data_IF_176877658136
#
_entry.id   IF_176877658136
#
_cell.length_a   1.000
_cell.length_b   1.000
_cell.length_c   1.000
_cell.angle_alpha   90.00
_cell.angle_beta   90.00
_cell.angle_gamma   90.00
#
_symmetry.space_group_name_H-M   'P 1'
#
loop_
_entity.id
_entity.type
_entity.pdbx_description
1 polymer ?
#
# COMPACT_ATOMS: atom_id res chain seq x y z
N UNK A 1 -24.86 -16.21 31.80
CA UNK A 1 -23.61 -14.47 31.91
C UNK A 1 -22.47 -14.83 32.24
N UNK A 2 -21.27 -16.03 32.59
CA UNK A 2 -20.56 -15.91 32.34
C UNK A 2 -19.65 -16.47 31.09
N UNK A 3 -20.53 -17.26 30.72
CA UNK A 3 -19.91 -17.78 28.82
C UNK A 3 -20.35 -16.64 28.14
N UNK A 4 -21.14 -15.72 27.80
CA UNK A 4 -21.00 -14.42 27.16
C UNK A 4 -20.14 -13.68 27.17
N UNK A 5 -19.57 -13.52 28.76
CA UNK A 5 -18.03 -12.63 28.94
C UNK A 5 -16.75 -13.07 28.19
N UNK A 6 -17.13 -14.50 28.58
CA UNK A 6 -15.60 -15.04 27.96
C UNK A 6 -15.87 -15.35 26.39
N UNK A 7 -17.11 -15.30 25.46
CA UNK A 7 -17.40 -15.46 24.65
C UNK A 7 -16.82 -13.73 23.90
N UNK A 8 -17.36 -12.81 24.53
CA UNK A 8 -17.34 -11.14 24.11
C UNK A 8 -15.48 -10.60 24.37
N UNK A 9 -14.91 -11.42 25.18
CA UNK A 9 -13.42 -11.21 25.73
C UNK A 9 -12.61 -12.06 24.54
N UNK A 10 -13.15 -13.57 24.02
CA UNK A 10 -12.11 -14.01 23.01
C UNK A 10 -12.39 -13.51 21.76
N UNK A 11 -13.71 -12.80 21.29
CA UNK A 11 -14.12 -11.77 19.91
C UNK A 11 -12.88 -10.55 20.61
N UNK A 12 -13.39 -9.83 21.09
CA UNK A 12 -11.70 -8.64 21.75
C UNK A 12 -10.60 -9.26 21.64
N UNK A 13 -10.18 -10.69 21.65
CA UNK A 13 -8.89 -10.66 21.99
C UNK A 13 -8.34 -10.47 20.49
N UNK A 14 -9.54 -11.66 20.02
CA UNK A 14 -9.12 -12.13 18.04
C UNK A 14 -8.59 -10.52 17.07
N UNK A 15 -9.45 -9.33 18.00
CA UNK A 15 -8.85 -8.37 16.80
C UNK A 15 -8.01 -7.41 17.48
N UNK A 16 -7.32 -7.93 18.31
CA UNK A 16 -6.20 -7.36 18.41
C UNK A 16 -4.94 -8.12 17.89
N UNK A 17 -5.46 -8.31 16.56
CA UNK A 17 -4.57 -8.64 15.93
C UNK A 17 -3.57 -6.80 15.34
N UNK A 18 -2.26 -7.54 15.52
CA UNK A 18 -1.75 -5.52 15.07
C UNK A 18 -1.80 -5.52 13.97
N UNK A 19 -2.84 -5.09 12.79
CA UNK A 19 -2.74 -5.18 11.52
C UNK A 19 -1.41 -4.78 10.84
N UNK A 20 -1.12 -5.82 10.11
CA UNK A 20 0.38 -5.72 9.76
C UNK A 20 0.56 -5.23 8.53
N UNK A 21 0.30 -3.91 8.33
CA UNK A 21 0.24 -3.10 6.87
C UNK A 21 1.22 -3.52 6.19
N UNK A 22 0.83 -4.45 4.84
CA UNK A 22 1.94 -5.08 3.71
C UNK A 22 2.01 -4.03 2.47
N UNK A 23 2.90 -3.71 2.27
CA UNK A 23 2.73 -3.13 1.23
C UNK A 23 4.19 -3.43 -0.22
N UNK A 24 3.99 -3.00 -1.72
CA UNK A 24 4.98 -3.44 -2.72
C UNK A 24 6.22 -2.75 -2.17
N UNK A 25 6.83 -3.73 -2.55
CA UNK A 25 8.87 -3.38 -2.38
C UNK A 25 9.16 -3.15 -3.39
N UNK A 26 10.10 -2.09 -4.22
CA UNK A 26 11.04 -1.98 -5.24
C UNK A 26 11.92 -1.09 -5.01
N UNK A 27 13.10 -1.57 -4.44
CA UNK A 27 14.91 -1.22 -4.33
C UNK A 27 15.05 0.04 -5.19
N UNK A 28 14.51 -0.32 -6.86
CA UNK A 28 15.28 0.50 -7.77
C UNK A 28 14.28 0.02 -9.11
N UNK A 29 13.39 1.33 -9.11
CA UNK A 29 12.63 1.37 -9.97
C UNK A 29 13.51 2.76 -11.32
N UNK A 30 12.98 2.58 -12.76
CA UNK A 30 13.40 2.92 -13.57
C UNK A 30 12.64 3.12 -14.77
N UNK A 31 12.31 4.77 -14.82
CA UNK A 31 11.02 5.55 -15.89
C UNK A 31 9.65 5.01 -15.60
N UNK A 32 9.20 4.59 -14.16
CA UNK A 32 8.43 4.40 -13.39
C UNK A 32 8.01 2.64 -13.20
N UNK A 33 9.04 1.68 -14.06
CA UNK A 33 9.09 0.38 -13.99
C UNK A 33 9.91 0.28 -12.83
N UNK A 34 9.46 -1.01 -12.08
CA UNK A 34 10.50 -1.80 -11.16
C UNK A 34 10.87 -3.15 -11.59
N UNK A 35 12.44 -2.82 -11.39
CA UNK A 35 13.15 -3.97 -11.65
C UNK A 35 13.51 -5.06 -10.81
N UNK A 36 13.11 -5.02 -9.62
CA UNK A 36 13.03 -6.47 -8.73
C UNK A 36 11.88 -5.71 -8.08
N UNK A 37 10.35 -6.38 -8.43
CA UNK A 37 8.93 -6.26 -7.66
C UNK A 37 9.04 -7.33 -6.30
N UNK A 38 9.00 -6.72 -5.42
CA UNK A 38 8.60 -7.92 -3.82
C UNK A 38 7.39 -7.48 -2.95
N UNK A 39 7.35 -7.66 -1.79
CA UNK A 39 6.45 -7.46 -0.61
C UNK A 39 7.32 -7.36 0.39
N UNK A 40 6.78 -6.43 1.37
CA UNK A 40 7.36 -6.11 2.42
C UNK A 40 6.47 -6.13 3.42
N UNK A 41 6.21 -6.31 4.81
CA UNK A 41 5.62 -6.02 6.12
C UNK A 41 6.02 -5.37 6.62
N UNK A 42 5.53 -4.00 6.87
CA UNK A 42 5.75 -3.14 7.70
C UNK A 42 5.93 -3.32 9.50
N UNK A 43 7.12 -3.31 10.58
CA UNK A 43 7.14 -3.40 11.11
C UNK A 43 6.64 -2.29 12.28
N UNK A 44 6.44 -1.34 12.43
CA UNK A 44 5.55 -0.13 13.16
C UNK A 44 4.55 -0.28 12.44
N UNK A 45 3.71 0.28 13.46
CA UNK A 45 2.27 0.82 13.45
C UNK A 45 2.13 1.64 13.11
N UNK A 46 2.97 2.62 13.15
CA UNK A 46 3.22 4.33 12.31
C UNK A 46 3.33 4.08 10.54
N UNK A 47 4.07 2.95 10.35
CA UNK A 47 4.14 3.01 9.10
C UNK A 47 3.23 3.27 7.80
N UNK A 48 3.42 3.82 7.41
CA UNK A 48 2.57 3.74 5.83
C UNK A 48 3.67 3.17 4.42
N UNK A 49 2.81 2.59 3.57
CA UNK A 49 3.27 2.56 2.11
C UNK A 49 3.32 3.63 1.38
N UNK A 50 4.70 3.51 0.80
CA UNK A 50 5.24 4.50 0.18
C UNK A 50 5.97 4.67 -1.54
N UNK A 51 5.96 5.16 -2.26
CA UNK A 51 6.27 5.77 -3.37
C UNK A 51 6.89 6.78 -3.13
N UNK A 52 8.41 6.38 -2.77
CA UNK A 52 9.22 8.16 -3.66
C UNK A 52 9.74 8.10 -5.16
N UNK A 53 9.69 8.89 -5.56
CA UNK A 53 10.31 9.72 -7.11
C UNK A 53 10.94 10.65 -7.22
N UNK A 54 12.18 10.42 -7.22
CA UNK A 54 13.47 10.92 -7.90
C UNK A 54 13.36 11.61 -9.64
N UNK A 55 12.77 12.65 -9.35
CA UNK A 55 13.04 13.20 -11.40
C UNK A 55 13.76 14.21 -11.45
N UNK A 56 14.66 14.52 -12.35
CA UNK A 56 15.48 15.19 -12.57
C UNK A 56 14.87 16.34 -14.12
N UNK A 57 14.43 17.35 -13.64
CA UNK A 57 13.81 18.50 -14.08
C UNK A 57 14.12 18.71 -15.88
N UNK A 58 15.66 19.18 -15.46
CA UNK A 58 16.44 19.01 -17.05
C UNK A 58 16.14 18.26 -17.50
N UNK A 59 16.27 16.94 -17.74
CA UNK A 59 15.98 15.67 -18.46
C UNK A 59 14.65 15.67 -19.01
N UNK A 60 14.34 15.95 -20.37
CA UNK A 60 12.77 15.73 -20.90
C UNK A 60 12.50 14.62 -21.22
N UNK A 61 11.18 14.19 -20.99
CA UNK A 61 11.07 12.44 -21.12
C UNK A 61 11.60 11.52 -19.95
N UNK A 62 12.78 11.84 -19.38
CA UNK A 62 12.95 11.05 -18.09
C UNK A 62 11.47 11.21 -17.29
N UNK A 63 10.87 10.16 -16.86
CA UNK A 63 9.87 10.00 -16.03
C UNK A 63 11.02 9.66 -14.06
N UNK A 64 12.21 9.40 -14.12
CA UNK A 64 13.19 9.21 -12.97
C UNK A 64 13.27 8.36 -13.05
N UNK A 65 13.86 8.06 -11.55
CA UNK A 65 14.01 6.77 -10.40
C UNK A 65 12.75 6.70 -9.73
N UNK A 66 12.18 5.75 -9.23
CA UNK A 66 11.26 5.44 -8.07
C UNK A 66 11.52 4.24 -7.07
N UNK A 67 11.05 4.40 -6.00
CA UNK A 67 11.23 3.41 -4.73
C UNK A 67 10.15 3.06 -3.96
N UNK A 68 9.93 2.12 -3.61
CA UNK A 68 9.21 2.01 -2.89
C UNK A 68 8.91 1.27 -1.58
N UNK A 69 8.44 0.81 -0.56
CA UNK A 69 8.17 0.05 0.62
C UNK A 69 7.42 0.83 1.82
N UNK A 70 7.82 0.85 3.04
CA UNK A 70 7.07 0.87 4.56
C UNK A 70 8.16 2.38 4.70
N UNK A 71 7.38 3.34 4.95
CA UNK A 71 7.68 4.21 5.64
C UNK A 71 7.03 5.14 6.63
N UNK A 72 7.64 5.95 7.64
CA UNK A 72 7.34 6.51 8.98
C UNK A 72 6.67 7.66 8.44
N UNK A 73 5.42 7.63 8.99
CA UNK A 73 3.97 8.69 8.57
C UNK A 73 4.70 10.40 8.35
N UNK A 74 5.59 10.29 9.69
CA UNK A 74 6.18 11.56 9.93
C UNK A 74 7.32 11.99 8.39
N UNK A 75 7.38 11.30 7.46
CA UNK A 75 8.59 11.52 6.24
C UNK A 75 7.31 11.12 5.16
N UNK A 76 6.02 11.22 5.21
CA UNK A 76 5.41 11.10 4.38
C UNK A 76 4.83 12.60 3.66
N UNK A 77 4.58 12.39 2.69
CA UNK A 77 4.39 13.64 1.11
C UNK A 77 4.53 15.06 1.55
N UNK A 78 5.79 14.54 1.61
CA UNK A 78 7.48 15.56 1.36
C UNK A 78 8.05 15.40 0.34
N UNK A 79 8.61 16.72 -0.03
CA UNK A 79 8.87 16.90 -1.24
C UNK A 79 10.24 17.51 -0.81
N UNK A 80 11.77 16.86 -1.57
CA UNK A 80 13.04 17.35 -1.30
C UNK A 80 13.68 17.76 -2.52
N UNK A 81 14.04 19.01 -2.54
CA UNK A 81 15.26 19.27 -3.67
C UNK A 81 16.43 19.18 -3.49
N UNK A 82 17.48 18.79 -4.59
CA UNK A 82 18.56 19.18 -4.54
C UNK A 82 19.28 18.91 -5.86
N UNK A 83 20.69 18.93 -5.92
CA UNK A 83 22.03 18.69 -6.36
C UNK A 83 22.68 18.00 -6.41
N UNK A 84 22.94 16.83 -7.95
CA UNK A 84 23.97 16.15 -7.81
C UNK A 84 24.90 16.13 -8.84
N UNK A 85 26.45 16.31 -9.12
CA UNK A 85 27.04 16.66 -10.19
C UNK A 85 26.66 17.74 -10.97
N UNK A 86 26.19 19.02 -10.27
CA UNK A 86 25.56 20.30 -11.25
C UNK A 86 24.19 19.65 -11.87
N UNK A 87 23.81 18.59 -11.83
CA UNK A 87 22.11 18.50 -11.67
C UNK A 87 20.99 18.58 -10.45
N UNK A 88 19.82 19.15 -11.20
CA UNK A 88 18.66 19.23 -10.00
C UNK A 88 18.26 18.24 -9.92
N UNK A 89 17.55 17.88 -9.10
CA UNK A 89 16.71 16.56 -8.75
C UNK A 89 15.75 16.93 -7.91
N UNK A 90 14.38 16.28 -7.57
CA UNK A 90 13.22 16.51 -7.17
C UNK A 90 12.86 15.41 -6.56
N UNK A 91 12.82 14.83 -5.50
CA UNK A 91 12.59 13.49 -4.89
C UNK A 91 10.80 13.88 -4.39
N UNK A 92 10.08 13.09 -4.81
CA UNK A 92 8.28 13.32 -4.04
C UNK A 92 8.02 11.78 -3.44
N UNK A 93 8.13 11.75 -2.07
CA UNK A 93 7.35 11.03 -1.54
C UNK A 93 5.85 11.21 -1.09
N UNK A 94 5.22 9.82 -1.81
CA UNK A 94 3.72 9.87 -1.67
C UNK A 94 3.03 8.71 -1.11
N UNK A 95 2.32 8.54 0.07
CA UNK A 95 2.02 7.63 0.80
C UNK A 95 0.50 7.09 1.16
N UNK A 96 0.63 6.12 1.21
CA UNK A 96 -1.00 5.40 1.99
C UNK A 96 -1.19 4.04 2.84
N UNK A 97 -2.32 3.83 3.48
CA UNK A 97 -2.31 3.08 4.49
C UNK A 97 -3.16 2.09 4.42
N UNK A 98 -3.45 1.74 3.12
CA UNK A 98 -3.90 0.32 2.66
C UNK A 98 -3.08 -0.78 2.44
N UNK A 99 -3.00 -1.98 2.71
CA UNK A 99 -2.24 -3.35 1.90
C UNK A 99 -2.20 -2.85 0.44
N UNK A 100 -0.82 -2.75 0.03
CA UNK A 100 -0.40 -2.81 -1.58
C UNK A 100 -1.12 -1.90 -1.79
N UNK A 101 -0.92 -0.34 -1.16
CA UNK A 101 -1.44 0.48 -1.70
C UNK A 101 -0.96 1.43 -2.89
N UNK A 102 0.43 1.48 -2.58
CA UNK A 102 1.39 1.55 -3.48
C UNK A 102 2.04 0.92 -4.81
N UNK A 103 0.80 1.06 -5.76
CA UNK A 103 1.02 0.60 -7.33
C UNK A 103 2.31 0.27 -7.56
N UNK A 104 2.72 -1.32 -8.24
CA UNK A 104 4.01 -1.29 -8.66
C UNK A 104 3.61 -1.50 -10.28
N UNK A 105 4.27 -0.63 -10.92
CA UNK A 105 4.68 -1.13 -12.39
C UNK A 105 5.61 -2.43 -12.55
N UNK A 106 5.49 -2.83 -13.15
CA UNK A 106 6.19 -4.74 -13.75
C UNK A 106 6.27 -4.43 -15.48
N UNK A 107 5.85 -3.63 -16.17
CA UNK A 107 5.78 -3.32 -17.09
C UNK A 107 5.07 -2.23 -17.96
N UNK A 108 5.39 -1.63 -19.00
CA UNK A 108 4.97 -0.32 -19.24
C UNK A 108 3.15 -0.74 -19.66
N UNK A 109 2.70 -1.44 -19.08
CA UNK A 109 1.06 -2.06 -19.25
C UNK A 109 0.29 -0.90 -18.29
N UNK A 110 -0.45 0.28 -18.15
CA UNK A 110 -1.21 0.30 -16.82
C UNK A 110 -2.15 -1.08 -15.77
N UNK A 111 -1.16 -1.12 -14.89
CA UNK A 111 -1.66 -1.89 -13.68
C UNK A 111 -2.89 -1.94 -13.56
N UNK A 112 -3.86 -1.90 -13.61
CA UNK A 112 -5.47 -1.72 -12.99
C UNK A 112 -5.70 -2.70 -11.89
N UNK A 113 -5.41 -2.73 -10.72
CA UNK A 113 -5.56 -3.20 -9.86
C UNK A 113 -7.14 -3.36 -9.24
N UNK A 114 -8.06 -4.69 -10.04
CA UNK A 114 -9.29 -4.50 -9.91
C UNK A 114 -9.07 -5.31 -8.44
N UNK A 115 -9.61 -4.25 -7.25
CA UNK A 115 -9.91 -4.56 -5.81
C UNK A 115 -11.44 -5.03 -5.92
N UNK A 116 -10.89 -6.90 -6.42
CA UNK A 116 -12.01 -7.70 -6.27
C UNK A 116 -13.52 -7.84 -4.81
N UNK A 117 -13.05 -6.89 -3.56
CA UNK A 117 -13.59 -7.56 -2.40
C UNK A 117 -15.21 -7.05 -2.66
N UNK A 118 -15.74 -6.18 -3.53
CA UNK A 118 -16.83 -5.49 -3.73
C UNK A 118 -17.94 -6.02 -3.58
N UNK A 119 -17.80 -6.86 -4.86
CA UNK A 119 -18.24 -8.63 -4.87
C UNK A 119 -19.04 -9.89 -4.45
N UNK A 120 -18.38 -9.33 -3.15
CA UNK A 120 -18.38 -10.88 -2.87
C UNK A 120 -19.51 -10.14 -0.97
N UNK A 121 -19.79 -9.07 -0.90
CA UNK A 121 -20.81 -8.30 -0.07
C UNK A 121 -22.17 -8.91 -0.34
N UNK A 122 -22.70 -9.10 -1.44
CA UNK A 122 -24.12 -8.87 -1.49
C UNK A 122 -24.43 -10.48 -1.88
N UNK A 123 -24.01 -11.88 -2.14
CA UNK A 123 -24.11 -13.06 -2.10
C UNK A 123 -24.58 -13.67 -0.53
N UNK A 124 -23.52 -12.92 0.25
CA UNK A 124 -23.94 -13.59 1.25
C UNK A 124 -25.47 -13.10 2.07
N UNK A 125 -26.00 -12.36 1.64
CA UNK A 125 -27.26 -11.66 2.29
C UNK A 125 -28.68 -12.64 1.31
N UNK A 126 -28.55 -13.01 0.27
CA UNK A 126 -29.07 -13.55 -0.24
C UNK A 126 -29.34 -14.94 0.05
N UNK A 127 -28.24 -15.64 1.13
CA UNK A 127 -28.51 -16.77 1.91
C UNK A 127 -28.88 -17.04 2.71
N UNK A 128 -29.69 -16.26 3.37
CA UNK A 128 -30.16 -15.69 5.17
C UNK A 128 -31.37 -15.15 4.15
N UNK A 129 -32.12 -14.81 3.55
CA UNK A 129 -33.73 -14.82 3.45
C UNK A 129 -34.33 -16.19 2.27
N UNK A 130 -33.21 -16.86 1.84
CA UNK A 130 -34.12 -18.49 1.85
C UNK A 130 -34.29 -19.28 2.78
N UNK A 131 -34.11 -19.47 4.03
CA UNK A 131 -34.42 -19.91 4.55
C UNK A 131 -34.89 -19.87 6.43
N UNK A 132 -35.66 -18.72 5.49
CA UNK A 132 -37.38 -18.54 6.33
C UNK A 132 -38.67 -18.79 5.37
N UNK A 133 -38.85 -19.62 4.55
CA UNK A 133 -39.96 -19.87 4.20
C UNK A 133 -40.20 -21.34 3.81
N UNK A 134 -40.18 -22.08 4.82
CA UNK A 134 -40.79 -23.28 4.98
C UNK A 134 -41.27 -23.50 6.16
#
# INVERSE_FOLDING_TARGET
MRGVIIAVVAVIGLFALAETLTCNQCSVGLIGICLKPSTTVCTTNTSNCYTGKASFPSISGFLGFNTQGCLESNNCDITVNGTILGASYVITQTCCNTDKCNPVQISGAPYMQLSLPVALGTALLALTSSNFMY
#
